data_IF_710921220554
#
_entry.id   IF_710921220554
#
_cell.length_a   1.000
_cell.length_b   1.000
_cell.length_c   1.000
_cell.angle_alpha   90.00
_cell.angle_beta   90.00
_cell.angle_gamma   90.00
#
_symmetry.space_group_name_H-M   'P 1'
#
loop_
_entity.id
_entity.type
_entity.pdbx_description
1 polymer ?
#
# COMPACT_ATOMS: atom_id res chain seq x y z
N UNK A 1 5.50 7.05 30.61
CA UNK A 1 6.32 7.28 29.08
C UNK A 1 4.70 7.58 28.25
N UNK A 2 4.61 8.74 28.32
CA UNK A 2 3.40 9.34 27.07
C UNK A 2 4.62 9.73 25.75
N UNK A 3 4.88 8.92 25.27
CA UNK A 3 5.40 9.40 23.98
C UNK A 3 4.66 8.85 22.39
N UNK A 4 3.53 8.83 22.64
CA UNK A 4 2.51 8.35 21.66
C UNK A 4 1.73 9.95 21.08
N UNK A 5 1.89 11.01 21.69
CA UNK A 5 0.77 11.90 21.02
C UNK A 5 1.45 12.42 20.34
N UNK A 6 2.99 13.11 20.33
CA UNK A 6 3.71 13.72 19.63
C UNK A 6 3.95 13.35 17.75
N UNK A 7 3.93 11.77 18.02
CA UNK A 7 4.07 11.18 16.66
C UNK A 7 2.81 11.79 15.26
N UNK A 8 1.62 12.36 16.31
CA UNK A 8 0.63 12.29 15.39
C UNK A 8 0.37 13.05 14.71
N UNK A 9 0.48 14.57 15.48
CA UNK A 9 0.50 16.18 14.80
C UNK A 9 1.49 16.04 13.93
N UNK A 10 3.31 15.39 13.90
CA UNK A 10 4.43 15.18 13.26
C UNK A 10 3.51 14.48 11.62
N UNK A 11 3.17 13.11 12.09
CA UNK A 11 2.23 12.56 11.14
C UNK A 11 0.96 13.19 10.10
N UNK A 12 0.54 14.32 10.89
CA UNK A 12 -0.49 14.39 10.30
C UNK A 12 0.34 15.32 9.07
N UNK A 13 1.14 16.40 10.12
CA UNK A 13 1.91 17.33 8.66
C UNK A 13 2.61 17.17 7.93
N UNK A 14 2.93 15.89 7.76
CA UNK A 14 3.77 14.99 6.67
C UNK A 14 2.80 14.75 5.87
N UNK A 15 1.94 14.25 6.61
CA UNK A 15 0.84 13.39 5.19
C UNK A 15 0.43 15.64 4.40
N UNK A 16 -0.13 16.55 4.91
CA UNK A 16 -0.61 17.35 4.34
C UNK A 16 0.44 18.03 3.13
N UNK A 17 1.70 17.67 3.77
CA UNK A 17 3.10 18.15 2.93
C UNK A 17 2.69 17.35 1.48
N UNK A 18 2.36 16.15 2.08
CA UNK A 18 2.35 14.75 0.58
C UNK A 18 0.95 14.82 -0.19
N UNK A 19 -0.14 15.38 0.55
CA UNK A 19 -1.33 15.64 -0.17
C UNK A 19 -0.93 16.94 -0.54
N UNK A 20 0.02 17.91 -0.92
CA UNK A 20 0.37 19.28 -1.59
C UNK A 20 1.46 18.35 -2.77
N UNK A 21 2.19 17.51 -2.19
CA UNK A 21 3.36 17.52 -2.91
C UNK A 21 2.50 16.07 -4.50
N UNK A 22 1.57 15.66 -3.78
CA UNK A 22 0.76 14.76 -4.77
C UNK A 22 0.09 15.85 -5.85
N UNK A 23 -0.46 16.77 -5.03
CA UNK A 23 -1.27 17.48 -5.98
C UNK A 23 -0.28 18.16 -7.09
N UNK A 24 0.80 18.49 -6.96
CA UNK A 24 1.67 19.04 -7.41
C UNK A 24 2.38 18.50 -8.94
N UNK A 25 2.12 16.83 -8.61
CA UNK A 25 2.54 16.29 -9.71
C UNK A 25 4.02 15.84 -9.92
N UNK A 26 4.22 16.48 -8.56
CA UNK A 26 6.30 16.19 -8.73
C UNK A 26 6.60 15.18 -8.08
N UNK A 27 5.74 13.92 -7.25
CA UNK A 27 5.76 12.64 -7.49
C UNK A 27 4.28 11.74 -7.48
N UNK A 28 4.77 10.89 -8.14
CA UNK A 28 3.05 9.83 -7.97
C UNK A 28 3.09 9.46 -7.08
N UNK A 29 1.33 9.56 -6.28
CA UNK A 29 0.92 8.90 -5.06
C UNK A 29 1.39 7.16 -5.19
N UNK A 30 1.49 6.69 -6.28
CA UNK A 30 1.98 4.97 -5.88
C UNK A 30 3.15 5.34 -5.54
N UNK A 31 4.03 5.85 -5.78
CA UNK A 31 6.00 5.85 -5.04
C UNK A 31 5.55 6.30 -3.42
N UNK A 32 4.75 7.20 -3.19
CA UNK A 32 5.00 7.57 -1.77
C UNK A 32 3.99 6.37 -1.08
N UNK A 33 3.06 5.75 -2.01
CA UNK A 33 2.38 4.91 -1.22
C UNK A 33 3.30 3.57 -0.85
N UNK A 34 4.28 3.14 -2.03
CA UNK A 34 5.15 2.08 -2.10
C UNK A 34 6.46 2.02 -0.67
N UNK A 35 6.82 3.40 -1.12
CA UNK A 35 8.14 3.60 0.47
C UNK A 35 7.26 3.71 1.79
N UNK A 36 5.88 4.38 2.03
CA UNK A 36 5.34 4.21 3.25
C UNK A 36 5.25 2.50 3.66
N UNK A 37 4.61 1.76 2.57
CA UNK A 37 4.41 0.39 2.75
C UNK A 37 5.46 -0.05 3.34
N UNK A 38 6.59 -0.12 2.53
CA UNK A 38 8.28 -0.37 2.52
C UNK A 38 8.64 -0.50 3.89
N UNK A 39 8.40 1.01 4.64
CA UNK A 39 9.16 0.96 5.40
C UNK A 39 7.88 0.40 6.40
N UNK A 40 6.75 0.17 6.96
CA UNK A 40 5.53 -0.30 7.75
C UNK A 40 6.38 -2.05 7.60
N UNK A 41 6.26 -2.57 6.46
CA UNK A 41 6.59 -3.85 6.33
C UNK A 41 8.13 -3.98 6.90
N UNK A 42 9.34 -2.92 6.54
CA UNK A 42 10.27 -3.12 7.52
C UNK A 42 10.41 -3.31 8.89
N UNK A 43 9.84 -2.78 9.76
CA UNK A 43 9.41 -2.33 11.27
C UNK A 43 8.14 -3.67 11.41
N UNK A 44 7.61 -4.47 11.10
CA UNK A 44 6.53 -5.74 11.18
C UNK A 44 5.32 -4.94 11.54
N UNK A 45 5.16 -3.72 10.66
CA UNK A 45 4.04 -3.12 11.40
C UNK A 45 2.99 -3.21 10.10
N UNK A 46 1.56 -3.07 10.08
CA UNK A 46 0.91 -3.56 9.06
C UNK A 46 1.12 -2.43 8.22
N UNK A 47 0.70 -2.66 6.85
CA UNK A 47 0.79 -1.56 5.59
C UNK A 47 -0.43 -0.06 5.66
N UNK A 48 0.19 0.42 5.05
CA UNK A 48 -1.15 2.07 5.12
C UNK A 48 -1.29 2.05 4.11
N UNK A 49 -1.36 1.80 3.04
CA UNK A 49 -1.60 1.78 1.56
C UNK A 49 -1.88 0.69 1.08
N UNK A 50 -1.17 -0.48 1.35
CA UNK A 50 -1.32 -2.25 1.05
C UNK A 50 -0.58 -2.38 -0.80
N UNK A 51 0.96 -1.82 -0.78
CA UNK A 51 1.35 -1.95 -2.11
C UNK A 51 2.25 -3.00 -2.05
N UNK A 52 2.53 -3.54 -1.09
CA UNK A 52 4.20 -4.23 -0.76
C UNK A 52 3.10 -6.03 -0.88
N UNK A 53 3.15 -6.53 -1.67
CA UNK A 53 3.24 -8.02 -2.08
C UNK A 53 3.94 -8.80 -1.85
N UNK A 54 4.00 -10.34 -1.27
CA UNK A 54 4.63 -11.02 -1.31
C UNK A 54 4.51 -12.66 -2.48
N UNK A 55 5.60 -13.16 -2.65
CA UNK A 55 5.09 -14.33 -3.11
C UNK A 55 6.10 -15.28 -2.23
N UNK A 56 4.65 -16.52 -2.31
CA UNK A 56 5.60 -17.41 -1.37
C UNK A 56 6.33 -18.33 -2.53
N UNK A 57 4.88 -18.47 -3.31
CA UNK A 57 5.13 -19.21 -5.05
C UNK A 57 5.00 -18.08 -6.40
N UNK A 58 5.64 -19.11 -7.21
CA UNK A 58 5.71 -18.62 -8.49
C UNK A 58 4.37 -18.34 -8.63
N UNK A 59 3.49 -18.93 -8.07
CA UNK A 59 1.95 -19.02 -8.51
C UNK A 59 0.78 -18.26 -7.73
N UNK A 60 1.56 -17.76 -6.78
CA UNK A 60 0.39 -16.90 -5.40
C UNK A 60 1.21 -16.25 -5.07
N UNK A 61 0.36 -14.73 -5.45
CA UNK A 61 0.93 -13.56 -4.76
C UNK A 61 -0.05 -12.59 -3.41
N UNK A 62 0.38 -12.53 -2.94
CA UNK A 62 -0.06 -12.78 -1.20
C UNK A 62 0.01 -11.03 -1.17
N UNK A 63 -1.30 -10.12 -0.62
CA UNK A 63 -0.88 -9.11 -0.11
C UNK A 63 -0.27 -9.08 1.63
N UNK A 64 1.06 -8.17 1.87
CA UNK A 64 1.14 -8.44 3.03
C UNK A 64 0.16 -7.78 4.24
N UNK A 65 -0.11 -7.94 5.43
CA UNK A 65 -0.88 -7.75 6.29
C UNK A 65 -1.55 -5.90 6.06
N UNK A 66 -2.65 -5.37 6.14
CA UNK A 66 -3.09 -4.07 6.09
C UNK A 66 -3.78 -3.98 6.98
N UNK A 67 -3.43 -2.68 7.69
CA UNK A 67 -3.80 -2.06 9.08
C UNK A 67 -5.93 -1.88 8.73
N UNK A 68 -6.25 -1.60 7.76
CA UNK A 68 -7.55 -2.05 7.53
C UNK A 68 -7.77 -1.41 6.27
N UNK A 69 -8.80 -2.50 5.37
CA UNK A 69 -9.28 -2.40 4.01
C UNK A 69 -9.80 -1.09 4.21
N UNK A 70 -9.93 -0.46 4.61
CA UNK A 70 -11.39 0.59 5.00
C UNK A 70 -10.25 1.97 4.67
N UNK A 71 -9.43 1.79 5.33
CA UNK A 71 -9.05 3.04 5.84
C UNK A 71 -8.03 3.12 4.69
N UNK A 72 -7.15 2.26 4.89
CA UNK A 72 -6.25 2.11 3.32
C UNK A 72 -6.48 2.56 2.17
N UNK A 73 -8.29 1.94 1.72
CA UNK A 73 -9.12 2.51 0.11
C UNK A 73 -9.40 4.07 0.77
N UNK A 74 -9.89 4.94 2.01
CA UNK A 74 -10.05 6.29 2.42
C UNK A 74 -8.70 6.94 2.18
N UNK A 75 -7.37 6.72 2.52
CA UNK A 75 -5.85 7.06 2.17
C UNK A 75 -5.45 6.96 0.55
N UNK A 76 -6.07 6.18 -0.46
CA UNK A 76 -5.97 5.76 -1.73
C UNK A 76 -6.59 6.46 -2.25
N UNK A 77 -7.97 6.72 -2.12
CA UNK A 77 -8.84 7.73 -2.30
C UNK A 77 -8.61 9.04 -2.68
N UNK A 78 -8.03 9.56 -1.33
CA UNK A 78 -7.33 10.78 -0.75
C UNK A 78 -6.14 11.01 -2.03
N UNK A 79 -5.76 10.45 -2.39
CA UNK A 79 -4.35 10.79 -3.26
C UNK A 79 -4.81 10.22 -4.80
N UNK A 80 -6.63 10.13 -5.17
CA UNK A 80 -6.69 10.18 -6.54
C UNK A 80 -5.86 8.34 -6.86
N UNK A 81 -5.76 7.18 -6.48
CA UNK A 81 -5.70 6.02 -6.92
C UNK A 81 -6.49 4.74 -6.53
N UNK A 82 -6.55 4.04 -7.52
CA UNK A 82 -7.26 3.05 -7.54
C UNK A 82 -7.60 2.37 -5.54
N UNK A 83 -8.83 1.59 -5.78
CA UNK A 83 -8.56 1.13 -4.43
C UNK A 83 -7.89 -0.48 -4.41
N UNK A 84 -7.72 -0.66 -3.15
CA UNK A 84 -6.89 -1.79 -2.90
C UNK A 84 -6.98 -3.23 -3.62
N UNK A 85 -8.38 -3.31 -3.89
CA UNK A 85 -8.60 -4.66 -4.50
C UNK A 85 -8.83 -4.38 -6.25
N UNK A 86 -8.76 -3.28 -6.65
CA UNK A 86 -8.21 -2.90 -7.93
C UNK A 86 -6.45 -3.21 -8.52
N UNK A 87 -6.14 -2.69 -7.27
CA UNK A 87 -4.58 -2.78 -7.20
C UNK A 87 -4.19 -4.33 -7.18
N UNK A 88 -5.08 -5.24 -6.17
CA UNK A 88 -4.34 -6.19 -6.16
C UNK A 88 -4.90 -6.36 -7.35
N UNK A 89 -6.13 -6.67 -8.09
CA UNK A 89 -6.50 -7.45 -9.24
C UNK A 89 -5.48 -7.56 -10.23
N UNK A 90 -5.32 -5.96 -10.49
CA UNK A 90 -4.17 -5.95 -11.36
C UNK A 90 -2.66 -6.27 -11.26
N UNK A 91 -2.20 -6.54 -9.75
CA UNK A 91 -0.90 -6.74 -9.32
C UNK A 91 -1.14 -8.46 -9.68
N UNK A 92 -2.25 -8.81 -9.56
CA UNK A 92 -2.43 -10.57 -9.73
C UNK A 92 -2.56 -10.57 -11.56
N UNK A 93 -2.92 -10.31 -12.24
CA UNK A 93 -2.84 -10.23 -14.05
C UNK A 93 -1.13 -10.07 -14.39
N UNK A 94 -0.70 -9.10 -13.87
CA UNK A 94 0.80 -8.93 -14.07
C UNK A 94 1.87 -9.85 -13.44
N UNK A 95 1.93 -10.05 -11.90
CA UNK A 95 2.84 -10.66 -11.65
C UNK A 95 2.50 -12.27 -11.59
N UNK A 96 1.57 -12.43 -11.65
CA UNK A 96 1.41 -14.61 -12.10
C UNK A 96 1.07 -14.88 -13.02
N UNK A 97 2.03 -15.40 -13.84
CA UNK A 97 2.00 -16.04 -15.08
C UNK A 97 0.85 -16.99 -15.25
N UNK A 98 0.39 -16.65 -16.61
CA UNK A 98 -0.67 -17.31 -17.11
C UNK A 98 -0.51 -18.77 -16.86
N UNK A 99 0.76 -19.63 -16.69
CA UNK A 99 1.07 -20.89 -16.82
C UNK A 99 0.72 -21.56 -15.75
N UNK A 100 0.25 -20.26 -14.66
CA UNK A 100 -0.52 -20.66 -12.97
C UNK A 100 -1.75 -21.20 -13.28
N UNK A 101 -2.47 -21.09 -14.20
CA UNK A 101 -4.10 -21.46 -14.32
C UNK A 101 -4.23 -23.36 -14.64
N UNK A 102 -3.25 -23.78 -14.07
CA UNK A 102 -3.34 -25.22 -14.99
C UNK A 102 -3.30 -26.28 -13.71
N UNK A 103 -3.73 -25.70 -12.52
CA UNK A 103 -3.54 -26.54 -10.99
C UNK A 103 -4.94 -26.54 -10.54
N UNK A 104 -6.12 -26.65 -10.80
CA UNK A 104 -7.36 -27.09 -10.52
C UNK A 104 -6.93 -28.43 -9.99
N UNK A 105 -6.66 -29.26 -9.12
CA UNK A 105 -6.96 -30.32 -8.51
C UNK A 105 -8.63 -30.64 -8.08
#
# INVERSE_FOLDING_TARGET
MPHADQDRDFQRAARDLLEAAVRKGAAAPRDLAYLADRIAVAEGRPQEYGTQFTMPDRCTLIMRPVDSRERVNRRRQALGMPSLEEYEAEGRKHMIPADCAGKTN
#
